data_IF_937728659787
#
_entry.id   IF_937728659787
#
_cell.length_a   1.000
_cell.length_b   1.000
_cell.length_c   1.000
_cell.angle_alpha   90.00
_cell.angle_beta   90.00
_cell.angle_gamma   90.00
#
_symmetry.space_group_name_H-M   'P 1'
#
loop_
_entity.id
_entity.type
_entity.pdbx_description
1 polymer ?
#
# COMPACT_ATOMS: atom_id res chain seq x y z
N UNK A 1 -44.39 -13.36 10.57
CA UNK A 1 -43.86 -14.39 10.60
C UNK A 1 -43.30 -14.42 8.97
N UNK A 2 -43.97 -14.22 7.71
CA UNK A 2 -43.42 -14.54 6.81
C UNK A 2 -42.35 -13.81 5.74
N UNK A 3 -42.56 -12.32 6.64
CA UNK A 3 -41.64 -11.33 6.12
C UNK A 3 -39.86 -11.57 6.97
N UNK A 4 -40.34 -12.28 8.36
CA UNK A 4 -38.80 -12.12 8.64
C UNK A 4 -38.35 -13.55 8.12
N UNK A 5 -38.84 -14.71 7.59
CA UNK A 5 -38.58 -15.32 6.99
C UNK A 5 -37.69 -15.56 5.62
N UNK A 6 -38.70 -14.50 4.75
CA UNK A 6 -38.09 -13.95 3.83
C UNK A 6 -36.89 -13.27 3.93
N UNK A 7 -36.59 -12.26 5.06
CA UNK A 7 -35.38 -12.00 4.97
C UNK A 7 -34.07 -12.50 5.81
N UNK A 8 -34.57 -13.63 6.36
CA UNK A 8 -33.52 -14.45 7.07
C UNK A 8 -33.43 -15.54 5.58
N UNK A 9 -34.07 -15.73 4.94
CA UNK A 9 -33.41 -16.49 3.56
C UNK A 9 -32.74 -15.95 2.69
N UNK A 10 -32.99 -14.22 2.66
CA UNK A 10 -32.00 -13.82 2.04
C UNK A 10 -30.91 -13.38 2.34
N UNK A 11 -30.32 -12.96 3.86
CA UNK A 11 -29.25 -12.65 4.42
C UNK A 11 -28.64 -14.40 4.23
N UNK A 12 -29.07 -15.62 4.62
CA UNK A 12 -28.34 -16.95 4.16
C UNK A 12 -28.06 -17.45 2.62
N UNK A 13 -28.97 -16.93 2.58
CA UNK A 13 -28.49 -17.18 0.40
C UNK A 13 -27.20 -16.26 -0.14
N UNK A 14 -27.76 -15.18 0.73
CA UNK A 14 -26.37 -14.12 -0.10
C UNK A 14 -24.74 -14.71 0.92
N UNK A 15 -25.20 -14.75 2.05
CA UNK A 15 -23.91 -15.73 2.58
C UNK A 15 -23.35 -17.00 1.83
N UNK A 16 -24.41 -18.16 1.69
CA UNK A 16 -24.20 -18.90 0.74
C UNK A 16 -23.54 -19.22 -0.39
N UNK A 17 -24.13 -18.37 -1.30
CA UNK A 17 -23.57 -17.77 -2.46
C UNK A 17 -22.22 -17.25 -2.38
N UNK A 18 -21.59 -16.52 -1.21
CA UNK A 18 -20.20 -16.46 -1.29
C UNK A 18 -19.39 -17.60 -0.80
N UNK A 19 -19.60 -18.08 -0.24
CA UNK A 19 -19.04 -18.84 0.49
C UNK A 19 -18.74 -20.64 -0.14
N UNK A 20 -19.47 -20.63 -1.31
CA UNK A 20 -18.81 -21.23 -2.64
C UNK A 20 -18.13 -21.29 -3.33
N UNK A 21 -17.69 -19.97 -3.25
CA UNK A 21 -16.47 -19.75 -4.37
C UNK A 21 -15.35 -19.47 -3.37
N UNK A 22 -14.58 -19.94 -2.92
CA UNK A 22 -13.25 -19.74 -2.36
C UNK A 22 -13.11 -18.52 -1.75
N UNK A 23 -13.41 -19.13 -0.10
CA UNK A 23 -12.87 -18.32 1.47
C UNK A 23 -12.80 -17.26 1.25
N UNK A 24 -13.55 -16.22 0.65
CA UNK A 24 -13.54 -15.06 0.74
C UNK A 24 -14.65 -14.43 1.52
N UNK A 25 -14.53 -13.34 2.60
CA UNK A 25 -15.55 -12.44 3.29
C UNK A 25 -15.33 -11.07 2.30
N UNK A 26 -16.55 -11.08 1.44
CA UNK A 26 -16.60 -9.42 1.74
C UNK A 26 -18.10 -8.89 2.57
N UNK A 27 -17.72 -7.89 3.49
CA UNK A 27 -18.72 -7.47 4.06
C UNK A 27 -19.36 -6.00 3.27
N UNK A 28 -18.53 -5.89 2.23
CA UNK A 28 -19.14 -4.00 1.70
C UNK A 28 -20.19 -4.00 0.85
N UNK A 29 -20.74 -3.15 1.42
CA UNK A 29 -22.52 -2.83 1.58
C UNK A 29 -22.32 -2.16 -0.28
N UNK A 30 -21.60 -2.02 -1.41
CA UNK A 30 -21.30 -1.72 -2.20
C UNK A 30 -20.66 -2.64 -2.98
N UNK A 31 -21.34 -3.57 -4.27
CA UNK A 31 -21.19 -4.69 -4.72
C UNK A 31 -20.30 -3.93 -6.01
N UNK A 32 -19.24 -4.28 -5.79
CA UNK A 32 -18.21 -4.46 -7.02
C UNK A 32 -18.11 -5.98 -7.21
N UNK A 33 -17.99 -6.09 -8.69
CA UNK A 33 -17.55 -7.48 -9.40
C UNK A 33 -16.97 -8.62 -8.45
N UNK A 34 -17.93 -10.11 -8.47
CA UNK A 34 -17.50 -11.21 -7.27
C UNK A 34 -16.10 -11.28 -7.12
N UNK A 35 -15.57 -11.42 -6.12
CA UNK A 35 -14.26 -11.34 -5.60
C UNK A 35 -13.86 -12.87 -5.76
N UNK A 36 -13.37 -12.93 -7.56
CA UNK A 36 -12.58 -14.27 -8.10
C UNK A 36 -11.54 -14.62 -6.76
N UNK A 37 -11.37 -14.18 -5.78
CA UNK A 37 -9.74 -14.36 -4.99
C UNK A 37 -10.07 -15.02 -3.99
N UNK A 38 -8.99 -16.26 -3.71
CA UNK A 38 -8.62 -17.35 -2.64
C UNK A 38 -8.76 -16.02 -1.55
N UNK A 39 -8.99 -16.15 -0.19
CA UNK A 39 -8.49 -15.88 1.00
C UNK A 39 -8.48 -14.45 1.05
N UNK A 40 -9.73 -13.70 0.75
CA UNK A 40 -9.12 -12.20 0.73
C UNK A 40 -10.75 -11.78 1.82
N UNK A 41 -10.35 -10.50 2.57
CA UNK A 41 -11.56 -9.95 3.22
C UNK A 41 -11.41 -8.72 2.67
N UNK A 42 -12.70 -8.19 2.22
CA UNK A 42 -12.93 -6.69 1.72
C UNK A 42 -13.96 -5.64 2.60
N UNK A 43 -13.82 -4.78 3.60
CA UNK A 43 -14.18 -4.00 4.46
C UNK A 43 -14.61 -2.62 3.93
N UNK A 44 -15.82 -2.13 3.74
CA UNK A 44 -15.56 -1.19 3.54
C UNK A 44 -16.95 -1.01 2.31
N UNK A 45 -16.46 0.91 1.66
CA UNK A 45 -17.06 1.34 0.57
C UNK A 45 -16.46 1.24 -0.31
N UNK A 46 -17.09 0.71 -2.10
CA UNK A 46 -16.31 0.84 -2.99
C UNK A 46 -14.70 0.14 -2.91
N UNK A 47 -14.84 -0.27 -2.54
CA UNK A 47 -12.96 -0.95 -2.53
C UNK A 47 -13.35 -2.59 -3.54
N UNK A 48 -11.86 -1.83 -4.35
CA UNK A 48 -12.10 -2.74 -5.77
C UNK A 48 -10.69 -3.74 -5.27
N UNK A 49 -10.75 -5.32 -5.91
CA UNK A 49 -9.37 -6.11 -5.63
C UNK A 49 -9.65 -6.50 -6.98
N UNK A 50 -8.56 -6.02 -8.01
CA UNK A 50 -8.48 -6.49 -9.44
C UNK A 50 -8.48 -8.39 -9.66
N UNK A 51 -8.93 -8.63 -10.63
CA UNK A 51 -8.47 -9.90 -11.63
C UNK A 51 -7.43 -9.60 -11.98
N UNK A 52 -6.39 -10.59 -11.81
CA UNK A 52 -5.52 -10.88 -13.31
C UNK A 52 -5.18 -12.27 -13.46
N UNK A 53 -4.47 -12.80 -14.26
CA UNK A 53 -3.60 -13.81 -14.75
C UNK A 53 -3.49 -14.50 -13.58
N UNK A 54 -2.57 -14.23 -12.55
CA UNK A 54 -2.21 -14.72 -11.59
C UNK A 54 -3.19 -14.22 -10.24
N UNK A 55 -4.27 -14.41 -10.30
CA UNK A 55 -4.97 -14.28 -8.81
C UNK A 55 -4.23 -14.25 -8.03
N UNK A 56 -4.55 -12.62 -6.86
CA UNK A 56 -3.86 -12.50 -5.86
C UNK A 56 -4.48 -13.73 -5.15
N UNK A 57 -3.21 -13.81 -3.91
CA UNK A 57 -3.30 -15.36 -2.58
C UNK A 57 -3.17 -14.28 -1.55
N UNK A 58 -4.03 -14.50 -0.15
CA UNK A 58 -4.20 -14.29 0.66
C UNK A 58 -4.18 -12.31 0.98
N UNK A 59 -4.93 -11.64 0.45
CA UNK A 59 -5.35 -10.41 0.41
C UNK A 59 -6.33 -10.18 1.41
N UNK A 60 -5.42 -9.17 2.46
CA UNK A 60 -6.84 -8.66 3.16
C UNK A 60 -6.92 -7.24 3.57
N UNK A 61 -7.99 -6.58 2.31
CA UNK A 61 -8.11 -5.06 2.44
C UNK A 61 -9.25 -4.74 3.93
N UNK A 62 -8.55 -4.32 4.64
CA UNK A 62 -9.05 -4.41 5.85
C UNK A 62 -9.86 -2.49 5.84
N UNK A 63 -10.72 -2.47 5.92
CA UNK A 63 -11.68 -1.03 6.21
C UNK A 63 -11.64 -0.19 5.40
N UNK A 64 -12.48 0.95 4.99
CA UNK A 64 -12.38 1.95 3.96
C UNK A 64 -12.88 2.35 2.97
N UNK A 65 -12.73 3.36 2.07
CA UNK A 65 -13.26 3.45 0.91
C UNK A 65 -12.48 3.75 -0.20
N UNK A 66 -12.77 2.94 -1.63
CA UNK A 66 -12.05 3.60 -2.44
C UNK A 66 -10.43 2.77 -2.85
N UNK A 67 -9.97 1.74 -2.08
CA UNK A 67 -9.04 1.03 -2.08
C UNK A 67 -9.00 0.46 -3.20
N UNK A 68 -7.79 -0.14 -4.01
CA UNK A 68 -7.40 -1.02 -5.07
C UNK A 68 -6.31 -1.88 -4.73
N UNK A 69 -6.91 -3.19 -4.51
CA UNK A 69 -5.31 -4.24 -4.45
C UNK A 69 -5.45 -4.77 -5.46
N UNK A 70 -3.98 -4.76 -6.94
CA UNK A 70 -4.41 -5.23 -7.86
C UNK A 70 -4.02 -6.76 -7.97
N UNK A 71 -3.78 -7.27 -9.04
CA UNK A 71 -3.73 -8.86 -9.01
C UNK A 71 -2.40 -9.18 -8.57
N UNK A 72 -1.39 -8.66 -8.58
CA UNK A 72 0.24 -8.43 -8.30
C UNK A 72 0.24 -8.76 -6.98
N UNK A 73 -0.28 -7.95 -6.21
CA UNK A 73 -0.70 -7.99 -4.57
C UNK A 73 -0.93 -8.62 -3.92
N UNK A 74 -0.32 -9.58 -3.78
CA UNK A 74 -0.78 -11.24 -2.95
C UNK A 74 0.50 -10.98 -1.58
N UNK A 75 -0.81 -11.32 -0.58
CA UNK A 75 -0.02 -11.24 0.97
C UNK A 75 0.03 -10.06 1.62
N UNK A 76 -0.78 -8.99 0.90
CA UNK A 76 -0.75 -7.93 1.12
C UNK A 76 -2.15 -7.23 2.17
N UNK A 77 -1.88 -6.29 3.12
CA UNK A 77 -2.78 -5.07 3.54
C UNK A 77 -3.09 -4.07 3.00
N UNK A 78 -4.32 -3.72 2.78
CA UNK A 78 -4.11 -2.16 2.13
C UNK A 78 -5.83 -1.78 2.98
N UNK A 79 -5.30 -0.68 3.31
CA UNK A 79 -6.55 0.12 4.30
C UNK A 79 -6.43 1.75 4.25
N UNK A 80 -8.04 2.71 4.44
CA UNK A 80 -7.72 4.01 4.83
C UNK A 80 -8.70 4.34 3.56
N UNK A 81 -7.95 5.14 2.51
CA UNK A 81 -9.15 5.58 1.22
C UNK A 81 -8.30 5.89 0.32
N UNK A 82 -8.52 5.55 -0.93
CA UNK A 82 -7.56 5.61 -2.51
C UNK A 82 -6.36 5.37 -2.14
N UNK A 83 -6.39 4.18 -1.31
CA UNK A 83 -4.83 3.37 -1.65
C UNK A 83 -5.13 2.93 -3.00
N UNK A 84 -4.25 2.28 -3.95
CA UNK A 84 -3.61 1.20 -4.42
C UNK A 84 -2.66 0.41 -4.19
N UNK A 85 -2.64 -0.65 -4.18
CA UNK A 85 -1.22 -1.81 -3.50
C UNK A 85 -0.99 -2.65 -4.94
N UNK A 86 -0.15 -2.97 -5.70
CA UNK A 86 0.44 -3.56 -6.87
C UNK A 86 1.56 -4.29 -6.08
N UNK A 87 1.87 -4.23 -5.24
CA UNK A 87 3.23 -5.11 -4.54
C UNK A 87 2.97 -5.90 -3.55
N UNK A 88 3.33 -7.24 -3.81
CA UNK A 88 3.32 -8.51 -2.57
C UNK A 88 3.92 -7.93 -1.80
N UNK A 89 3.31 -8.86 -0.66
CA UNK A 89 3.63 -8.88 0.58
C UNK A 89 3.78 -7.60 1.26
N UNK A 90 2.99 -6.56 1.18
CA UNK A 90 3.24 -4.79 1.68
C UNK A 90 1.67 -4.57 2.70
N UNK A 91 2.50 -3.27 3.35
CA UNK A 91 1.10 -3.31 3.96
C UNK A 91 0.54 -1.53 3.49
N UNK A 92 -0.16 -1.11 3.48
CA UNK A 92 -0.14 0.04 2.45
C UNK A 92 -1.45 0.48 3.71
N UNK A 93 -1.34 1.81 4.52
CA UNK A 93 -2.57 2.73 4.94
C UNK A 93 -2.34 4.44 5.19
N UNK A 94 -3.64 4.81 4.93
CA UNK A 94 -3.64 6.10 5.27
C UNK A 94 -4.74 6.76 3.70
N UNK A 95 -4.77 7.39 3.16
CA UNK A 95 -5.32 7.88 1.90
C UNK A 95 -4.08 8.33 0.82
N UNK A 96 -4.90 8.11 -0.33
CA UNK A 96 -4.03 8.27 -1.49
C UNK A 96 -2.52 7.79 -1.63
N UNK A 97 -2.39 6.93 -0.98
CA UNK A 97 -0.95 5.54 -1.45
C UNK A 97 -0.51 5.06 -2.59
N UNK A 98 0.12 5.41 -3.22
CA UNK A 98 0.60 4.14 -4.34
C UNK A 98 1.41 3.31 -4.30
N UNK A 99 1.33 1.74 -3.96
CA UNK A 99 2.48 1.22 -3.33
C UNK A 99 2.74 -0.69 -5.02
N UNK A 100 3.65 0.04 -5.43
CA UNK A 100 4.04 -0.85 -6.47
C UNK A 100 5.49 -1.92 -5.82
N UNK A 101 5.71 -1.59 -4.79
CA UNK A 101 7.08 -1.94 -3.85
C UNK A 101 6.88 -3.53 -3.62
N UNK A 102 7.73 -4.52 -3.35
CA UNK A 102 7.48 -5.56 -2.98
C UNK A 102 7.82 -5.24 -1.41
N UNK A 103 6.91 -6.15 -0.02
CA UNK A 103 7.60 -6.41 0.76
C UNK A 103 7.77 -5.05 1.94
N UNK A 104 6.83 -3.83 1.54
CA UNK A 104 6.79 -3.04 1.73
C UNK A 104 5.88 -2.13 2.91
N UNK A 105 6.19 -1.56 3.89
CA UNK A 105 5.43 -0.69 4.42
C UNK A 105 5.10 0.47 4.28
N UNK A 106 3.49 1.03 3.83
CA UNK A 106 3.66 2.53 3.33
C UNK A 106 2.29 2.85 4.26
N UNK A 107 2.80 3.88 5.28
CA UNK A 107 1.60 4.85 6.09
C UNK A 107 1.83 6.03 5.85
N UNK A 108 0.25 6.99 5.73
CA UNK A 108 0.81 8.36 5.39
C UNK A 108 -0.26 8.39 4.85
N UNK A 109 0.11 9.86 3.79
CA UNK A 109 -0.94 10.40 2.49
C UNK A 109 -0.18 10.64 1.22
N UNK A 110 -0.52 10.46 0.30
CA UNK A 110 -0.06 10.80 -1.27
C UNK A 110 1.31 10.18 -1.16
N UNK A 111 1.54 9.26 -0.61
CA UNK A 111 3.01 8.69 -1.16
C UNK A 111 3.04 7.38 -2.60
N UNK A 112 4.02 7.50 -3.02
CA UNK A 112 4.00 6.78 -4.56
C UNK A 112 5.54 5.93 -4.25
N UNK A 113 5.55 4.69 -4.02
CA UNK A 113 6.45 3.41 -3.56
C UNK A 113 6.90 2.79 -4.36
N UNK A 114 7.81 2.19 -4.78
CA UNK A 114 8.50 1.35 -5.77
C UNK A 114 9.68 0.81 -5.46
N UNK A 115 10.15 -0.20 -5.89
CA UNK A 115 11.12 -0.54 -5.38
C UNK A 115 11.06 -2.28 -4.24
N UNK A 116 11.94 -2.63 -3.70
CA UNK A 116 11.75 -3.49 -2.37
C UNK A 116 11.89 -3.23 -0.93
N UNK A 117 11.19 -3.92 -0.28
CA UNK A 117 11.59 -3.72 1.40
C UNK A 117 11.68 -2.37 1.96
N UNK A 118 10.78 -1.45 1.99
CA UNK A 118 11.41 0.18 2.13
C UNK A 118 9.62 0.35 3.21
N UNK A 119 10.34 1.02 3.92
CA UNK A 119 9.54 2.16 5.29
C UNK A 119 9.43 3.24 4.95
N UNK A 120 8.02 3.76 4.58
CA UNK A 120 7.72 5.20 3.99
C UNK A 120 6.74 5.68 5.51
N UNK A 121 6.72 6.27 5.82
CA UNK A 121 5.60 7.05 6.70
C UNK A 121 5.87 8.63 6.72
N UNK A 122 4.56 9.03 6.46
CA UNK A 122 4.20 10.63 5.97
C UNK A 122 3.75 11.20 5.16
N UNK A 123 3.96 11.87 4.77
CA UNK A 123 3.90 12.93 3.67
C UNK A 123 3.95 12.65 2.18
N UNK A 124 3.56 12.57 1.33
CA UNK A 124 4.04 13.10 -0.36
C UNK A 124 5.49 12.30 -0.87
N UNK A 125 5.74 11.34 -0.38
CA UNK A 125 7.39 10.93 -0.68
C UNK A 125 6.48 10.01 -1.52
N UNK A 126 8.24 10.13 -2.65
CA UNK A 126 8.26 9.40 -4.12
C UNK A 126 9.73 8.69 -4.01
N UNK A 127 9.51 7.60 -3.71
CA UNK A 127 10.10 6.49 -4.38
C UNK A 127 10.33 5.62 -5.39
N UNK A 128 11.50 5.50 -6.24
CA UNK A 128 11.38 4.84 -7.26
C UNK A 128 11.81 3.22 -6.70
N UNK A 129 11.93 2.84 -8.17
CA UNK A 129 11.63 1.09 -8.27
C UNK A 129 13.12 0.54 -8.18
N UNK A 130 14.16 1.67 -7.85
CA UNK A 130 15.56 1.13 -7.56
C UNK A 130 15.40 1.33 -6.00
N UNK A 131 14.85 1.84 -5.56
CA UNK A 131 15.33 2.54 -3.72
C UNK A 131 14.49 0.77 -3.12
N UNK A 132 15.86 0.42 -2.46
CA UNK A 132 15.91 -0.95 -1.93
C UNK A 132 16.12 -1.28 -0.65
N UNK A 133 15.53 -1.22 0.72
CA UNK A 133 15.66 -1.62 1.90
C UNK A 133 16.33 -0.22 2.51
N UNK A 134 14.77 0.64 2.50
CA UNK A 134 15.04 2.47 2.10
C UNK A 134 13.98 2.94 3.39
N UNK A 135 14.25 3.87 4.36
CA UNK A 135 13.54 4.21 4.95
C UNK A 135 13.28 5.74 4.70
N UNK A 136 11.77 5.93 4.81
CA UNK A 136 11.48 7.40 4.12
C UNK A 136 10.56 8.17 5.51
N UNK A 137 10.90 8.90 6.27
CA UNK A 137 10.19 9.58 6.95
C UNK A 137 10.15 11.25 7.35
N UNK A 138 8.32 11.74 7.35
CA UNK A 138 8.31 12.97 7.10
C UNK A 138 8.03 13.31 5.79
N UNK A 139 7.87 14.60 5.16
CA UNK A 139 6.89 14.92 4.08
C UNK A 139 8.35 15.41 2.93
N UNK A 140 7.51 14.54 1.37
CA UNK A 140 8.17 14.93 0.40
C UNK A 140 9.55 14.61 0.58
N UNK A 141 10.28 13.50 0.73
CA UNK A 141 11.20 13.16 1.02
C UNK A 141 11.35 12.48 -0.91
N UNK A 142 12.45 11.95 -1.15
CA UNK A 142 12.63 10.78 -2.32
C UNK A 142 13.78 10.25 -2.94
N UNK A 143 14.25 9.11 -2.91
CA UNK A 143 14.81 8.13 -3.04
C UNK A 143 15.07 7.73 -4.25
N UNK A 144 15.76 7.24 -4.83
CA UNK A 144 16.56 6.47 -6.32
C UNK A 144 18.24 5.91 -5.65
N UNK A 145 18.23 5.24 -5.19
CA UNK A 145 19.41 4.49 -4.27
C UNK A 145 18.88 3.48 -2.89
N UNK A 146 19.45 2.50 -3.21
CA UNK A 146 19.60 1.56 -2.12
C UNK A 146 20.56 1.33 -0.96
N UNK A 147 19.92 0.92 0.38
CA UNK A 147 20.05 1.04 1.73
C UNK A 147 20.43 2.09 2.46
N UNK A 148 19.17 3.49 2.01
CA UNK A 148 19.28 4.30 2.49
C UNK A 148 18.09 4.98 3.45
N UNK A 149 18.36 6.18 3.99
CA UNK A 149 17.53 6.73 5.21
C UNK A 149 17.42 8.02 4.85
N UNK A 150 16.16 8.64 4.56
CA UNK A 150 15.80 9.80 4.39
C UNK A 150 14.49 10.27 5.75
N UNK A 151 15.32 11.46 6.12
CA UNK A 151 14.36 12.10 7.20
C UNK A 151 14.24 13.53 7.39
N UNK A 152 13.01 13.93 7.55
CA UNK A 152 12.56 15.48 7.63
C UNK A 152 11.74 15.96 6.28
N UNK A 153 11.95 16.94 5.36
CA UNK A 153 11.24 17.49 4.80
C UNK A 153 12.24 18.18 3.33
N UNK A 154 11.38 17.24 2.24
CA UNK A 154 12.24 17.51 1.28
C UNK A 154 13.58 17.06 0.36
N UNK A 155 14.18 16.25 1.22
CA UNK A 155 15.55 15.45 1.35
C UNK A 155 15.72 14.70 0.11
N UNK A 156 17.06 14.30 -0.93
CA UNK A 156 17.01 13.77 -1.78
C UNK A 156 17.68 12.96 -1.44
N UNK A 157 17.45 11.57 -1.90
CA UNK A 157 18.94 10.81 -1.74
C UNK A 157 19.17 9.74 -3.46
N UNK A 158 20.35 9.95 -4.50
CA UNK A 158 20.46 9.53 -5.35
C UNK A 158 21.83 8.67 -5.48
N UNK A 159 22.07 8.58 -4.11
CA UNK A 159 23.01 7.58 -4.15
C UNK A 159 22.86 6.38 -3.21
N UNK A 160 23.89 5.44 -3.37
CA UNK A 160 23.55 4.20 -2.64
C UNK A 160 24.15 4.44 -0.71
N UNK A 161 23.87 3.62 0.63
CA UNK A 161 24.44 3.56 1.41
C UNK A 161 24.57 4.75 2.03
N UNK A 162 23.41 6.11 2.03
CA UNK A 162 22.94 6.92 2.23
C UNK A 162 22.43 7.69 3.56
N UNK A 163 22.77 8.51 4.47
CA UNK A 163 21.96 8.77 5.33
C UNK A 163 21.30 10.31 5.22
N UNK A 164 20.17 10.98 4.94
CA UNK A 164 20.00 12.53 4.57
C UNK A 164 18.89 12.58 5.89
N UNK A 165 19.43 13.82 6.61
CA UNK A 165 18.33 14.34 7.89
C UNK A 165 18.20 16.03 7.57
N UNK A 166 17.01 17.05 7.73
CA UNK A 166 16.82 17.88 7.76
C UNK A 166 15.80 18.29 6.48
N UNK A 167 16.14 19.25 6.28
CA UNK A 167 15.31 20.04 5.04
C UNK A 167 15.88 20.72 3.41
N UNK A 168 15.80 20.06 2.85
CA UNK A 168 16.27 20.50 1.32
C UNK A 168 17.66 19.86 1.24
N UNK A 169 18.06 18.72 2.12
CA UNK A 169 19.31 18.10 2.10
C UNK A 169 19.23 17.05 0.74
N UNK A 170 20.24 16.96 -0.05
CA UNK A 170 20.37 16.14 -0.79
C UNK A 170 21.83 15.38 -1.20
N UNK A 171 22.14 14.24 -0.82
CA UNK A 171 22.92 13.51 -1.45
C UNK A 171 23.11 12.87 -3.18
N UNK A 172 24.08 13.06 -3.73
CA UNK A 172 24.45 11.95 -5.03
C UNK A 172 25.30 11.07 -5.17
N UNK A 173 26.24 10.95 -3.89
CA UNK A 173 27.33 9.79 -3.98
C UNK A 173 26.98 9.02 -2.68
N UNK A 174 27.82 7.27 -3.16
CA UNK A 174 27.63 6.94 -2.31
C UNK A 174 28.30 6.84 -1.18
N UNK A 175 27.48 5.89 0.23
CA UNK A 175 28.30 6.35 1.18
C UNK A 175 28.77 7.85 1.36
N UNK A 176 27.68 8.67 1.87
CA UNK A 176 27.19 9.54 1.93
C UNK A 176 26.24 10.02 3.07
N UNK A 177 26.72 10.98 3.79
CA UNK A 177 25.81 11.35 4.98
C UNK A 177 25.29 13.12 4.45
N UNK A 178 24.29 13.57 4.98
CA UNK A 178 24.44 15.08 4.91
C UNK A 178 23.15 15.61 5.45
N UNK A 179 23.52 15.88 6.80
CA UNK A 179 22.33 16.69 7.59
C UNK A 179 22.72 18.01 8.08
N UNK A 180 20.99 18.76 8.11
CA UNK A 180 21.16 19.98 8.04
C UNK A 180 20.12 20.71 7.30
N UNK A 181 20.07 21.80 7.29
CA UNK A 181 18.94 22.78 6.35
C UNK A 181 19.94 22.92 4.61
N UNK A 182 19.45 22.44 3.54
CA UNK A 182 20.11 22.52 2.23
C UNK A 182 21.65 21.51 2.72
N UNK A 183 21.89 20.71 3.42
CA UNK A 183 23.33 19.96 3.27
C UNK A 183 22.87 19.37 1.97
N UNK A 184 24.69 19.23 1.46
CA UNK A 184 24.97 18.51 0.25
C UNK A 184 25.87 17.65 0.84
N UNK A 185 26.09 16.38 -0.14
CA UNK A 185 27.14 15.43 -0.85
C UNK A 185 27.34 14.94 -1.47
N UNK A 186 28.03 14.50 -2.17
CA UNK A 186 28.53 14.56 -3.41
C UNK A 186 29.64 13.33 -3.48
#
# INVERSE_FOLDING_TARGET
MKKELLLTAMITASITTTALAASNLDISATTAAPLSMQNSIAYGGNNKVENGMFSPVNNILLGGDKNTVRSSASDSITSGRNNTTSGPGSIVSGWYNTNSATHSLVVGTSNTVGGTNNIVGGFGHANNDNAINSLLVGSYNSIDGHDSVALGKNNTIKGNNALVGGTGAKVQGNNSIAFGDTAKAT
#
